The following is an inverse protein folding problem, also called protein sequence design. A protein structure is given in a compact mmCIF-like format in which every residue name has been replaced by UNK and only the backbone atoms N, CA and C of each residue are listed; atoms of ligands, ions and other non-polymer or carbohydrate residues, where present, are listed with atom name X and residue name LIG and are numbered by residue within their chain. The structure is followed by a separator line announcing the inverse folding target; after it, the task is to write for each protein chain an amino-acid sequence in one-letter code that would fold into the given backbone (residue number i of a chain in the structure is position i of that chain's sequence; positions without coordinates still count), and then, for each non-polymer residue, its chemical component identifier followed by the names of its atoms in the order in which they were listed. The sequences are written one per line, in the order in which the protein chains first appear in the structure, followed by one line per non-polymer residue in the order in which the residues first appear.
data_IF_253947262015
#
_entry.id   IF_253947262015
#
_cell.length_a   1.000
_cell.length_b   1.000
_cell.length_c   1.000
_cell.angle_alpha   90.00
_cell.angle_beta   90.00
_cell.angle_gamma   90.00
#
_symmetry.space_group_name_H-M   'P 1'
#
loop_
_entity.id
_entity.type
_entity.pdbx_description
1 polymer ?
#
# COMPACT_ATOMS: atom_id res chain seq x y z
N UNK A 1 16.68 -19.86 11.93
CA UNK A 1 15.49 -20.52 11.02
C UNK A 1 14.43 -20.31 11.25
N UNK A 2 13.34 -20.24 12.33
CA UNK A 2 12.17 -20.10 12.09
C UNK A 2 11.44 -18.55 12.10
N UNK A 3 12.33 -17.87 12.03
CA UNK A 3 11.80 -16.50 11.11
C UNK A 3 11.71 -16.62 9.51
N UNK A 4 12.27 -17.09 9.50
CA UNK A 4 12.25 -17.68 7.63
C UNK A 4 11.00 -18.48 7.35
N UNK A 5 10.71 -19.52 7.91
CA UNK A 5 9.36 -20.19 7.64
C UNK A 5 8.24 -19.04 7.78
N UNK A 6 8.34 -18.26 9.23
CA UNK A 6 7.24 -17.44 9.51
C UNK A 6 7.30 -16.15 8.39
N UNK A 7 8.11 -15.72 7.76
CA UNK A 7 8.11 -14.77 6.78
C UNK A 7 7.69 -15.28 5.51
N UNK A 8 8.35 -16.45 5.31
CA UNK A 8 7.23 -17.39 3.81
C UNK A 8 6.04 -17.46 4.40
N UNK A 9 5.64 -18.19 5.27
CA UNK A 9 3.67 -18.52 5.76
C UNK A 9 3.49 -17.19 6.00
N UNK A 10 3.99 -15.92 6.59
CA UNK A 10 2.92 -14.78 6.39
C UNK A 10 3.08 -13.73 4.95
N UNK A 11 4.14 -14.38 4.31
CA UNK A 11 3.74 -13.48 2.62
C UNK A 11 3.17 -14.13 1.80
N UNK A 12 2.80 -15.73 2.33
CA UNK A 12 1.61 -16.79 1.39
C UNK A 12 0.51 -16.93 1.96
N UNK A 13 0.15 -16.67 3.25
CA UNK A 13 -1.01 -17.54 3.66
C UNK A 13 -1.54 -16.21 4.58
N UNK A 14 -0.65 -15.83 5.68
CA UNK A 14 -1.47 -14.78 6.81
C UNK A 14 -0.47 -13.72 6.83
N UNK A 15 -0.49 -12.70 6.21
CA UNK A 15 0.02 -11.21 6.45
C UNK A 15 -0.21 -10.71 7.60
N UNK A 16 -1.43 -11.05 8.33
CA UNK A 16 -1.62 -10.20 9.44
C UNK A 16 -0.27 -10.27 10.94
N UNK A 17 0.86 -11.53 10.37
CA UNK A 17 2.22 -11.62 11.19
C UNK A 17 3.30 -10.87 10.54
N UNK A 18 3.47 -10.03 8.98
CA UNK A 18 4.06 -9.61 8.48
C UNK A 18 5.28 -8.56 9.28
N UNK A 19 4.18 -7.52 10.11
CA UNK A 19 4.73 -6.52 10.58
C UNK A 19 5.79 -7.29 11.82
N UNK A 20 5.04 -8.27 13.00
CA UNK A 20 6.18 -8.80 14.14
C UNK A 20 6.58 -9.48 13.15
N UNK A 21 6.89 -10.35 12.45
CA UNK A 21 7.75 -11.21 11.36
C UNK A 21 9.30 -10.09 11.12
N UNK A 22 8.81 -9.03 10.53
CA UNK A 22 9.94 -8.27 9.46
C UNK A 22 10.70 -7.18 11.02
N UNK A 23 9.97 -7.00 12.14
CA UNK A 23 10.11 -6.58 13.19
C UNK A 23 11.13 -7.75 13.71
N UNK A 24 11.09 -8.60 14.35
CA UNK A 24 11.87 -10.04 14.70
C UNK A 24 13.22 -10.28 13.47
N UNK A 25 13.13 -10.09 12.53
CA UNK A 25 13.77 -10.24 11.16
C UNK A 25 14.92 -9.61 11.59
N UNK A 26 14.89 -7.98 11.97
CA UNK A 26 15.51 -6.96 11.76
C UNK A 26 16.86 -7.10 12.94
N UNK A 27 16.18 -7.89 14.10
CA UNK A 27 16.68 -8.34 15.03
C UNK A 27 18.27 -9.51 15.14
N UNK A 28 17.72 -10.52 14.22
CA UNK A 28 18.29 -12.03 14.48
C UNK A 28 19.68 -12.28 14.29
N UNK A 29 20.09 -11.05 13.96
CA UNK A 29 22.08 -10.92 14.12
C UNK A 29 22.40 -11.03 15.47
N UNK A 30 21.91 -10.33 16.56
CA UNK A 30 21.85 -10.05 18.00
C UNK A 30 20.70 -10.07 18.43
N UNK A 31 20.05 -11.53 19.21
CA UNK A 31 18.96 -11.10 19.91
C UNK A 31 19.37 -11.39 21.29
N UNK A 32 18.19 -10.36 21.69
CA UNK A 32 18.31 -10.07 23.16
C UNK A 32 16.90 -11.25 24.02
N UNK A 33 16.91 -11.15 25.34
CA UNK A 33 15.68 -11.93 26.01
C UNK A 33 14.65 -10.97 25.26
N UNK A 34 14.14 -10.27 25.36
CA UNK A 34 13.45 -9.22 25.13
C UNK A 34 12.61 -9.68 23.45
N UNK A 35 13.43 -10.11 22.40
CA UNK A 35 13.81 -10.77 21.67
C UNK A 35 13.12 -11.70 21.22
N UNK A 36 13.45 -12.81 22.23
CA UNK A 36 12.96 -14.08 22.24
C UNK A 36 11.51 -13.90 22.82
N UNK A 37 11.59 -13.45 23.52
CA UNK A 37 9.95 -13.45 24.43
C UNK A 37 8.60 -12.52 23.40
N UNK A 38 9.38 -11.42 22.20
CA UNK A 38 8.56 -11.66 21.49
C UNK A 38 8.05 -12.74 20.61
N UNK A 39 9.22 -13.61 20.02
CA UNK A 39 8.88 -14.62 19.06
C UNK A 39 8.21 -15.51 19.76
N UNK A 40 8.52 -15.82 21.17
CA UNK A 40 7.34 -16.51 22.14
C UNK A 40 5.66 -15.96 22.09
N UNK A 41 5.63 -14.82 21.97
CA UNK A 41 4.40 -14.27 21.54
C UNK A 41 3.98 -14.91 20.24
N UNK A 42 4.69 -14.32 19.11
CA UNK A 42 4.12 -14.46 17.33
C UNK A 42 3.81 -15.77 17.54
N UNK A 43 4.78 -16.72 18.25
CA UNK A 43 4.28 -18.29 18.00
C UNK A 43 3.00 -18.38 18.33
N UNK A 44 2.37 -18.26 19.70
CA UNK A 44 1.42 -18.24 20.68
C UNK A 44 0.40 -17.58 19.53
N UNK A 45 0.66 -16.48 18.91
CA UNK A 45 -0.26 -16.23 17.90
C UNK A 45 -0.44 -17.24 17.04
N UNK A 46 0.58 -17.38 16.18
CA UNK A 46 0.29 -18.23 15.08
C UNK A 46 -0.70 -19.62 15.35
N UNK A 47 -0.48 -20.02 16.61
CA UNK A 47 -1.08 -21.17 16.89
C UNK A 47 -2.52 -20.92 17.58
N UNK A 48 -2.50 -19.59 17.96
CA UNK A 48 -4.22 -19.63 18.22
C UNK A 48 -5.51 -19.37 17.08
N UNK A 49 -4.12 -18.93 15.75
CA UNK A 49 -5.08 -18.48 14.60
C UNK A 49 -4.25 -19.56 13.11
N UNK A 50 -4.44 -20.98 13.28
CA UNK A 50 -3.39 -21.76 12.83
C UNK A 50 -4.32 -21.72 11.17
N UNK A 51 -5.55 -21.39 10.86
CA UNK A 51 -5.99 -21.38 9.54
C UNK A 51 -6.78 -19.95 8.93
N UNK A 52 -5.56 -19.24 8.95
CA UNK A 52 -5.66 -18.01 8.35
C UNK A 52 -5.79 -18.47 6.46
N UNK A 53 -7.24 -18.32 5.97
CA UNK A 53 -7.13 -18.41 4.58
C UNK A 53 -7.73 -16.90 3.89
N UNK A 54 -7.47 -16.81 2.92
CA UNK A 54 -7.57 -15.96 1.55
C UNK A 54 -9.44 -16.30 0.72
N UNK A 55 -10.29 -15.56 0.81
CA UNK A 55 -11.27 -15.66 -0.50
C UNK A 55 -11.18 -15.05 -1.51
N UNK A 56 -11.33 -15.17 -2.66
CA UNK A 56 -11.65 -14.41 -3.95
C UNK A 56 -12.37 -14.73 -4.66
N UNK A 57 -13.02 -13.61 -4.99
CA UNK A 57 -14.36 -13.62 -5.63
C UNK A 57 -13.70 -13.12 -7.44
N UNK A 58 -14.59 -13.60 -8.56
CA UNK A 58 -14.10 -13.00 -9.55
C UNK A 58 -14.41 -11.41 -10.11
N UNK A 59 -13.67 -11.01 -10.31
CA UNK A 59 -13.70 -9.67 -10.91
C UNK A 59 -13.12 -9.27 -12.18
N UNK A 60 -12.73 -8.14 -12.85
CA UNK A 60 -12.25 -7.79 -13.38
C UNK A 60 -10.61 -7.58 -13.78
N UNK A 61 -9.89 -8.37 -12.45
CA UNK A 61 -8.85 -8.41 -12.32
C UNK A 61 -7.92 -7.04 -12.24
N UNK A 62 -8.51 -5.61 -11.89
CA UNK A 62 -7.87 -4.58 -12.03
C UNK A 62 -6.90 -4.37 -10.72
N UNK A 63 -5.66 -4.34 -10.72
CA UNK A 63 -4.73 -4.11 -9.64
C UNK A 63 -5.04 -2.64 -9.32
N UNK A 64 -5.12 -2.91 -7.27
CA UNK A 64 -5.10 -1.86 -6.50
C UNK A 64 -3.89 -1.71 -5.49
N UNK A 65 -3.51 -0.31 -4.76
CA UNK A 65 -2.26 -0.53 -4.15
C UNK A 65 -2.92 0.27 -2.85
N UNK A 66 -2.76 -0.08 -2.13
CA UNK A 66 -2.74 1.01 -0.42
C UNK A 66 -1.09 0.97 -0.27
N UNK A 67 -0.61 2.13 0.16
CA UNK A 67 0.47 2.77 0.64
C UNK A 67 0.64 3.09 1.76
N UNK A 68 1.61 3.17 2.54
CA UNK A 68 1.55 3.73 3.76
C UNK A 68 3.44 3.71 4.33
N UNK A 69 3.67 4.46 4.80
CA UNK A 69 4.80 4.75 5.56
C UNK A 69 4.82 4.89 7.23
N UNK A 70 5.88 4.41 7.77
CA UNK A 70 5.97 5.01 9.23
C UNK A 70 7.45 5.72 9.34
N UNK A 71 7.38 7.03 10.28
CA UNK A 71 8.37 7.54 10.36
C UNK A 71 9.00 7.52 11.14
N UNK A 72 10.19 7.15 11.55
CA UNK A 72 10.69 6.59 12.81
C UNK A 72 10.22 5.96 13.20
N UNK A 73 9.73 5.10 13.31
CA UNK A 73 9.28 4.10 14.13
C UNK A 73 9.85 3.07 14.43
N UNK A 74 11.90 2.68 14.29
CA UNK A 74 11.91 1.70 14.36
C UNK A 74 13.85 2.08 14.84
N UNK A 75 14.42 1.10 15.53
CA UNK A 75 15.76 1.76 16.01
C UNK A 75 16.76 2.40 14.96
N UNK A 76 17.40 3.40 15.42
CA UNK A 76 18.61 3.91 14.24
C UNK A 76 17.71 4.50 13.31
N UNK A 77 16.89 5.55 13.59
CA UNK A 77 15.98 6.19 12.96
C UNK A 77 15.54 5.68 11.85
N UNK A 78 15.10 4.66 11.70
CA UNK A 78 14.48 3.35 10.91
C UNK A 78 12.99 4.05 10.31
N UNK A 79 12.85 3.83 9.26
CA UNK A 79 11.09 3.84 8.60
C UNK A 79 10.65 2.61 8.53
N UNK A 80 9.76 2.35 8.10
CA UNK A 80 8.72 1.31 7.76
C UNK A 80 8.21 1.71 6.09
N UNK A 81 7.99 0.98 4.95
CA UNK A 81 6.85 1.41 4.30
C UNK A 81 6.10 -0.10 3.98
N UNK A 82 5.09 0.11 4.18
CA UNK A 82 3.81 -0.79 4.24
C UNK A 82 3.09 -0.89 2.82
N UNK A 83 2.56 -2.01 2.37
CA UNK A 83 1.69 -1.99 1.02
C UNK A 83 0.71 -2.93 1.14
N UNK A 84 -0.52 -2.97 0.33
CA UNK A 84 -1.43 -3.90 0.77
C UNK A 84 -1.79 -3.96 -1.30
N UNK A 85 -1.60 -5.09 -2.33
CA UNK A 85 -2.35 -5.10 -3.31
C UNK A 85 -3.00 -6.02 -3.18
N UNK A 86 -4.25 -5.98 -4.22
CA UNK A 86 -5.27 -6.28 -3.88
C UNK A 86 -6.07 -6.05 -5.36
N UNK A 87 -6.70 -6.74 -6.35
CA UNK A 87 -7.59 -7.37 -7.35
C UNK A 87 -8.72 -6.40 -7.33
N UNK A 88 -9.35 -5.79 -8.04
CA UNK A 88 -10.84 -4.94 -8.02
C UNK A 88 -11.66 -5.30 -9.12
N UNK A 89 -12.76 -4.76 -9.15
CA UNK A 89 -13.44 -3.97 -10.52
C UNK A 89 -12.95 -3.07 -11.56
N UNK A 90 -13.09 -2.49 -12.54
CA UNK A 90 -13.18 -1.88 -13.29
C UNK A 90 -13.38 -0.28 -12.99
N UNK A 91 -14.92 -0.61 -12.79
CA UNK A 91 -15.93 0.74 -12.04
C UNK A 91 -16.41 0.67 -10.96
N UNK A 92 -15.53 -0.14 -10.50
CA UNK A 92 -16.11 -0.20 -8.52
C UNK A 92 -14.30 -0.50 -7.75
N UNK A 93 -14.71 0.78 -7.15
CA UNK A 93 -13.22 1.37 -6.07
C UNK A 93 -13.25 0.65 -4.73
N UNK A 94 -15.09 0.21 -4.32
CA UNK A 94 -15.50 0.40 -3.11
C UNK A 94 -15.09 -1.22 -3.03
N UNK A 95 -15.17 -2.18 -3.79
CA UNK A 95 -14.95 -4.23 -3.83
C UNK A 95 -12.91 -4.39 -3.04
N UNK A 96 -13.07 -4.71 -1.83
CA UNK A 96 -12.09 -5.00 -1.87
C UNK A 96 -12.11 -6.84 -1.74
N UNK A 97 -11.31 -7.24 -2.63
CA UNK A 97 -10.72 -8.70 -2.91
C UNK A 97 -9.50 -9.12 -1.83
N UNK A 98 -9.41 -9.96 -0.98
CA UNK A 98 -8.84 -10.38 -0.35
C UNK A 98 -7.33 -10.01 -0.67
N UNK A 99 -6.04 -9.42 -0.13
CA UNK A 99 -4.47 -9.27 -1.07
C UNK A 99 -4.14 -10.22 -1.95
N UNK A 100 -3.45 -9.85 -2.92
CA UNK A 100 -2.46 -10.68 -3.71
C UNK A 100 -1.23 -10.49 -3.00
N UNK A 101 -0.83 -9.84 -2.78
CA UNK A 101 0.53 -9.81 -2.03
C UNK A 101 0.55 -8.43 -0.76
N UNK A 102 1.00 -8.32 -0.08
CA UNK A 102 1.39 -7.25 1.43
C UNK A 102 2.92 -7.24 1.92
N UNK A 103 3.00 -6.17 1.98
CA UNK A 103 4.69 -5.89 2.08
C UNK A 103 4.65 -4.94 3.33
N UNK A 104 5.46 -5.46 4.12
CA UNK A 104 6.19 -4.42 5.47
C UNK A 104 7.84 -4.65 5.26
N UNK A 105 8.73 -3.34 5.17
CA UNK A 105 10.36 -3.37 4.78
C UNK A 105 10.40 -2.87 5.12
N UNK A 106 11.26 -2.44 5.70
CA UNK A 106 12.51 -1.39 6.30
C UNK A 106 13.14 -0.30 5.04
N UNK A 107 12.29 0.89 5.51
CA UNK A 107 13.22 1.96 4.36
C UNK A 107 14.21 1.80 4.50
N UNK A 108 15.42 1.72 3.53
CA UNK A 108 16.91 1.25 3.35
C UNK A 108 17.63 2.88 3.70
N UNK A 109 16.94 3.77 3.95
CA UNK A 109 17.54 5.60 4.09
C UNK A 109 16.54 5.97 5.08
N UNK A 110 17.62 6.77 6.17
CA UNK A 110 17.10 7.69 6.94
C UNK A 110 16.14 8.85 6.53
N UNK A 111 15.15 9.15 6.68
CA UNK A 111 13.77 10.00 6.38
C UNK A 111 14.63 11.05 6.98
N UNK A 112 14.09 12.41 6.52
CA UNK A 112 14.71 13.73 6.89
C UNK A 112 12.75 14.26 7.42
N UNK A 113 12.04 13.70 7.08
CA UNK A 113 10.47 14.03 7.32
C UNK A 113 9.49 13.71 7.09
N UNK A 114 8.70 13.47 7.34
CA UNK A 114 7.16 12.51 7.13
C UNK A 114 6.87 12.09 5.86
N UNK A 115 6.54 13.13 4.73
CA UNK A 115 6.38 12.56 3.42
C UNK A 115 7.17 12.75 2.64
N UNK A 116 8.84 12.21 3.26
CA UNK A 116 9.90 12.14 2.41
C UNK A 116 9.71 10.42 2.71
N UNK A 117 9.33 9.98 4.00
CA UNK A 117 8.83 8.34 4.57
C UNK A 117 7.85 7.64 3.81
N UNK A 118 6.67 8.72 3.52
CA UNK A 118 5.61 8.22 2.54
C UNK A 118 5.87 8.37 1.12
N UNK A 119 6.62 8.94 0.53
CA UNK A 119 6.99 8.85 -0.78
C UNK A 119 7.98 7.84 -0.69
N UNK A 120 8.91 7.62 0.21
CA UNK A 120 9.57 6.51 -0.06
C UNK A 120 8.53 4.56 -0.11
N UNK A 121 7.49 5.11 0.56
CA UNK A 121 6.77 3.90 0.16
C UNK A 121 6.05 4.10 -0.46
N UNK A 122 5.52 5.02 -1.40
CA UNK A 122 4.87 5.37 -2.52
C UNK A 122 5.53 4.49 -3.47
N UNK A 123 7.27 4.82 -3.15
CA UNK A 123 8.33 4.30 -5.01
C UNK A 123 8.34 3.27 -4.35
N UNK A 124 8.51 2.51 -3.11
CA UNK A 124 8.50 0.82 -3.03
C UNK A 124 7.28 0.14 -3.51
N UNK A 125 6.49 0.35 -3.25
CA UNK A 125 4.70 0.11 -3.71
C UNK A 125 4.74 0.24 -5.05
N UNK A 126 5.12 0.58 -5.86
CA UNK A 126 5.07 1.24 -7.28
C UNK A 126 6.00 0.46 -7.63
N UNK A 127 6.93 -0.04 -7.25
CA UNK A 127 8.33 -0.81 -7.87
C UNK A 127 7.68 -2.46 -7.67
N UNK A 128 7.15 -2.99 -6.71
CA UNK A 128 6.48 -4.14 -6.75
C UNK A 128 5.40 -4.36 -7.89
N UNK A 129 4.33 -3.10 -7.56
CA UNK A 129 3.18 -3.00 -8.56
C UNK A 129 3.46 -2.96 -10.25
N UNK A 130 4.71 -2.45 -10.88
CA UNK A 130 5.09 -2.56 -12.21
C UNK A 130 5.49 -4.16 -12.31
N UNK A 131 5.81 -4.79 -11.47
CA UNK A 131 6.01 -6.55 -11.95
C UNK A 131 4.68 -7.21 -11.90
N UNK A 132 3.72 -7.10 -10.83
CA UNK A 132 2.27 -7.23 -10.96
C UNK A 132 1.45 -6.86 -12.20
N UNK A 133 1.72 -5.70 -12.53
CA UNK A 133 0.79 -5.46 -13.60
C UNK A 133 1.80 -6.51 -14.91
N UNK A 134 2.55 -6.33 -15.06
CA UNK A 134 2.89 -6.82 -16.10
C UNK A 134 3.04 -8.66 -16.01
N UNK A 135 2.91 -9.16 -15.22
CA UNK A 135 2.33 -10.86 -14.87
C UNK A 135 0.64 -10.58 -15.51
N UNK A 136 0.08 -9.87 -14.88
CA UNK A 136 -1.46 -9.64 -15.01
C UNK A 136 -1.94 -9.57 -16.58
N UNK A 137 -0.99 -8.58 -17.35
CA UNK A 137 -0.88 -8.16 -18.62
C UNK A 137 -0.88 -9.47 -19.70
N UNK A 138 0.49 -10.08 -19.06
CA UNK A 138 0.78 -11.55 -19.89
C UNK A 138 -0.48 -12.42 -19.77
N UNK A 139 -0.79 -12.78 -18.34
CA UNK A 139 -1.91 -13.70 -18.08
C UNK A 139 -3.24 -13.08 -19.00
N UNK A 140 -3.25 -12.33 -19.64
CA UNK A 140 -4.20 -11.73 -20.72
C UNK A 140 -5.46 -10.74 -19.82
N UNK A 141 -4.78 -10.03 -18.88
CA UNK A 141 -5.85 -8.92 -17.62
C UNK A 141 -5.03 -7.94 -18.07
N UNK A 142 -4.90 -6.82 -19.13
CA UNK A 142 -4.70 -6.07 -19.56
C UNK A 142 -4.99 -4.52 -18.25
N UNK A 143 -3.56 -4.04 -17.99
CA UNK A 143 -4.00 -3.17 -16.98
C UNK A 143 -3.93 -1.36 -17.42
N UNK A 144 -5.34 -1.17 -16.94
CA UNK A 144 -5.30 0.77 -17.17
C UNK A 144 -4.24 1.17 -15.64
N UNK A 145 -4.30 2.10 -16.12
CA UNK A 145 -3.39 3.06 -14.86
C UNK A 145 -3.53 2.50 -13.27
N UNK A 146 -2.66 2.12 -13.12
CA UNK A 146 -2.98 1.40 -11.28
C UNK A 146 -3.05 2.78 -10.55
N UNK A 147 -4.56 2.24 -9.93
CA UNK A 147 -4.35 3.24 -8.68
C UNK A 147 -3.67 3.21 -7.54
N UNK A 148 -2.24 4.25 -6.92
CA UNK A 148 -2.22 4.00 -6.16
C UNK A 148 -2.55 4.49 -4.41
N UNK A 149 -3.22 4.49 -3.42
CA UNK A 149 -3.82 5.04 -2.86
C UNK A 149 -2.69 5.63 -1.34
N UNK A 150 -3.01 6.27 -0.97
CA UNK A 150 -2.13 7.37 0.01
C UNK A 150 -2.74 8.49 0.84
N UNK A 151 -1.94 8.45 2.07
CA UNK A 151 -3.21 9.15 3.14
C UNK A 151 -2.42 10.71 2.86
N UNK A 152 -1.05 10.55 2.33
CA UNK A 152 -0.06 12.00 3.05
C UNK A 152 -0.17 12.99 1.37
N UNK A 153 -1.10 13.89 2.04
CA UNK A 153 -1.21 14.89 0.69
C UNK A 153 -0.15 15.32 -0.12
N UNK A 154 0.93 15.98 0.65
CA UNK A 154 1.95 16.09 -0.18
C UNK A 154 3.23 15.27 -0.67
N UNK A 155 2.99 13.95 -0.31
CA UNK A 155 3.83 12.58 -1.17
C UNK A 155 2.76 13.03 -2.38
N UNK A 156 1.51 12.56 -2.07
CA UNK A 156 0.94 12.83 -3.35
C UNK A 156 0.91 14.04 -4.48
N UNK A 157 1.06 15.07 -3.97
CA UNK A 157 2.10 16.69 -4.92
C UNK A 157 2.72 15.84 -5.30
N UNK A 158 3.95 15.56 -4.79
CA UNK A 158 5.44 15.28 -4.98
C UNK A 158 4.66 14.10 -6.51
N UNK A 159 4.63 13.05 -6.16
CA UNK A 159 4.63 12.20 -7.00
C UNK A 159 3.63 12.62 -8.55
N UNK A 160 2.14 13.68 -7.99
CA UNK A 160 1.64 13.95 -9.57
C UNK A 160 2.47 15.57 -9.96
N UNK A 161 3.35 15.27 -9.48
CA UNK A 161 4.10 16.75 -10.03
C UNK A 161 3.60 17.98 -9.80
N UNK A 162 2.27 18.38 -8.81
CA UNK A 162 2.29 19.67 -8.36
C UNK A 162 2.62 20.56 -7.46
N UNK A 163 3.53 19.48 -6.77
CA UNK A 163 4.10 20.26 -5.53
C UNK A 163 5.81 20.31 -6.02
N UNK A 164 6.17 21.13 -6.27
CA UNK A 164 8.13 21.16 -6.32
C UNK A 164 9.03 21.31 -4.90
N UNK A 165 9.54 20.37 -4.35
CA UNK A 165 10.39 20.15 -3.18
C UNK A 165 11.36 21.35 -3.01
N UNK A 166 11.18 21.94 -2.16
CA UNK A 166 12.24 23.44 -1.74
C UNK A 166 13.35 22.62 -1.34
N UNK A 167 13.61 21.00 -1.13
CA UNK A 167 15.08 20.75 -0.90
C UNK A 167 15.20 18.84 -0.82
N UNK A 168 15.56 18.33 -1.61
CA UNK A 168 16.38 16.89 -1.01
C UNK A 168 17.54 16.32 -2.15
N UNK A 169 18.61 16.38 -1.88
CA UNK A 169 19.36 15.85 -2.88
C UNK A 169 19.32 13.94 -3.10
N UNK A 170 18.89 13.61 -1.41
CA UNK A 170 18.63 12.05 -1.50
C UNK A 170 17.69 11.47 -2.24
N UNK A 171 16.31 12.50 -2.24
CA UNK A 171 15.67 11.90 -3.21
C UNK A 171 15.00 11.41 -4.78
N UNK A 172 16.75 12.35 -5.50
CA UNK A 172 16.29 12.56 -6.88
C UNK A 172 15.86 11.13 -7.54
N UNK A 173 16.69 10.55 -7.46
CA UNK A 173 16.55 9.16 -8.45
C UNK A 173 15.04 8.46 -8.62
N UNK A 174 14.64 8.24 -7.02
CA UNK A 174 13.02 7.79 -6.93
C UNK A 174 12.26 8.40 -6.88
N UNK A 175 12.14 9.41 -6.49
CA UNK A 175 11.16 10.86 -6.78
C UNK A 175 11.58 10.76 -8.26
N UNK A 176 12.30 10.92 -9.30
CA UNK A 176 12.19 11.18 -10.75
C UNK A 176 11.45 10.12 -11.28
N UNK A 177 11.93 8.72 -10.90
CA UNK A 177 11.17 7.53 -11.45
C UNK A 177 9.95 7.20 -11.05
N UNK A 178 9.32 7.22 -9.96
CA UNK A 178 7.71 7.72 -10.06
C UNK A 178 6.63 8.53 -10.60
N UNK A 179 7.51 10.07 -10.79
CA UNK A 179 6.59 10.72 -11.31
C UNK A 179 6.97 10.35 -12.93
N UNK A 180 8.05 10.00 -13.42
CA UNK A 180 7.87 9.38 -14.61
C UNK A 180 6.52 8.57 -15.19
N UNK A 181 6.99 7.59 -14.15
CA UNK A 181 5.85 6.14 -14.25
C UNK A 181 4.03 6.80 -14.34
N UNK A 182 4.00 7.62 -13.47
CA UNK A 182 2.95 8.74 -13.39
C UNK A 182 2.45 9.23 -14.86
N UNK A 183 3.57 10.17 -15.41
CA UNK A 183 3.39 10.56 -16.39
C UNK A 183 2.98 9.47 -18.04
N UNK A 184 4.07 8.64 -17.32
CA UNK A 184 3.35 7.17 -18.62
C UNK A 184 2.29 6.46 -18.31
N UNK A 185 1.17 7.35 -17.35
CA UNK A 185 0.44 6.80 -17.53
C UNK A 185 -0.01 5.13 -16.75
N UNK A 186 1.61 4.53 -16.22
CA UNK A 186 0.95 3.23 -15.45
C UNK A 186 0.60 3.59 -13.79
N UNK A 187 0.55 4.88 -13.41
CA UNK A 187 -0.27 5.16 -12.04
C UNK A 187 -0.69 6.10 -11.90
N UNK A 188 -1.86 5.96 -10.73
CA UNK A 188 -2.78 7.25 -10.68
C UNK A 188 -2.27 7.31 -8.92
N UNK A 189 -2.00 8.09 -8.39
CA UNK A 189 -1.71 8.60 -6.93
C UNK A 189 -2.70 9.33 -6.38
N UNK A 190 -3.64 8.70 -5.57
CA UNK A 190 -5.07 9.11 -5.07
C UNK A 190 -4.92 9.20 -3.76
N UNK A 191 -5.73 10.61 -3.08
CA UNK A 191 -5.84 10.52 -1.60
C UNK A 191 -6.52 9.07 -0.83
N UNK A 192 -6.38 8.81 0.56
CA UNK A 192 -7.38 7.84 1.16
C UNK A 192 -7.16 8.47 2.58
N UNK A 193 -8.33 8.74 3.02
CA UNK A 193 -8.16 8.90 4.67
C UNK A 193 -7.49 7.93 5.35
N UNK A 194 -6.86 7.99 6.04
CA UNK A 194 -5.93 7.18 7.24
C UNK A 194 -6.58 6.56 8.02
N UNK A 195 -7.81 6.46 8.09
CA UNK A 195 -8.67 5.20 8.72
C UNK A 195 -9.07 4.64 7.82
N UNK A 196 -9.36 4.59 7.04
CA UNK A 196 -9.60 3.38 5.58
C UNK A 196 -8.42 3.22 5.02
N UNK A 197 -6.76 3.54 5.61
CA UNK A 197 -5.59 3.07 4.48
C UNK A 197 -5.17 1.48 4.82
N UNK A 198 -5.07 0.45 4.53
CA UNK A 198 -5.08 -0.75 4.87
C UNK A 198 -3.95 -0.80 5.08
N UNK A 199 -2.74 -0.45 4.69
CA UNK A 199 -1.35 -0.70 4.26
C UNK A 199 -0.93 0.11 6.05
N UNK A 200 -1.62 0.77 6.62
CA UNK A 200 -1.03 1.02 7.83
C UNK A 200 -1.21 -0.19 8.79
N UNK A 201 -1.94 -1.28 8.84
CA UNK A 201 -1.88 -2.21 9.11
C UNK A 201 -0.17 -3.09 9.05
N UNK A 202 0.36 -2.40 8.17
CA UNK A 202 1.79 -3.15 8.03
C UNK A 202 3.34 -2.15 8.49
N UNK A 203 2.79 -0.91 8.88
CA UNK A 203 3.69 0.10 9.50
C UNK A 203 4.03 0.34 10.38
N UNK A 204 2.54 0.30 11.52
CA UNK A 204 2.49 0.43 13.26
C UNK A 204 1.93 -0.62 13.29
N UNK A 205 2.72 -0.51 14.99
CA UNK A 205 1.98 -1.25 16.01
C UNK A 205 0.41 -0.76 16.36
N UNK A 206 -0.96 -1.30 15.69
CA UNK A 206 -1.62 -1.11 15.66
C UNK A 206 -2.52 -1.37 17.17
N UNK A 207 -3.63 -0.79 18.01
CA UNK A 207 -4.40 -1.06 19.35
C UNK A 207 -5.10 -2.20 19.21
N UNK A 208 -5.24 -3.36 19.87
CA UNK A 208 -6.15 -4.55 19.60
C UNK A 208 -7.35 -4.30 18.82
N UNK A 209 -8.30 -3.12 19.46
CA UNK A 209 -9.56 -2.87 18.59
C UNK A 209 -9.15 -2.29 17.31
N UNK A 210 -8.54 -2.14 16.55
CA UNK A 210 -7.86 -1.82 15.43
C UNK A 210 -7.74 -2.17 14.64
N UNK A 211 -6.58 -2.94 15.50
CA UNK A 211 -5.78 -4.77 14.45
C UNK A 211 -7.11 -5.53 14.00
N UNK A 212 -8.01 -5.64 15.28
CA UNK A 212 -9.68 -6.45 15.29
C UNK A 212 -9.82 -6.07 13.95
N UNK A 213 -10.16 -4.90 13.78
CA UNK A 213 -10.91 -4.04 12.92
C UNK A 213 -10.31 -4.51 11.82
N UNK A 214 -9.34 -4.30 10.94
CA UNK A 214 -9.01 -4.99 10.20
C UNK A 214 -8.19 -5.81 9.29
N UNK A 215 -8.06 -6.77 10.02
CA UNK A 215 -7.59 -7.97 10.07
C UNK A 215 -8.25 -9.45 9.09
N UNK A 216 -9.61 -8.79 8.95
CA UNK A 216 -10.81 -9.76 8.25
C UNK A 216 -10.48 -9.46 6.67
N UNK A 217 -9.83 -8.18 6.29
CA UNK A 217 -9.16 -7.74 5.05
C UNK A 217 -7.89 -8.14 4.78
N UNK A 218 -7.45 -9.13 5.46
CA UNK A 218 -6.06 -9.00 4.88
C UNK A 218 -5.72 -11.08 5.27
N UNK A 219 -7.11 -11.69 6.17
CA UNK A 219 -7.05 -12.93 6.04
C UNK A 219 -8.38 -13.26 6.68
N UNK A 220 -9.13 -14.56 6.75
CA UNK A 220 -10.18 -14.84 7.30
C UNK A 220 -9.82 -16.13 8.79
N UNK A 221 -10.32 -16.35 9.40
CA UNK A 221 -10.58 -16.93 10.45
C UNK A 221 -11.14 -17.99 10.46
N UNK A 222 -11.37 -19.21 11.07
CA UNK A 222 -11.82 -20.07 11.45
C UNK A 222 -13.24 -20.04 12.13
N UNK A 223 -14.64 -19.53 11.53
CA UNK A 223 -15.97 -19.45 12.18
C UNK A 223 -16.10 -17.84 11.15
N UNK A 224 -15.35 -17.54 10.90
CA UNK A 224 -15.99 -16.19 9.96
C UNK A 224 -16.61 -16.57 9.00
N UNK A 225 -17.68 -15.90 8.77
CA UNK A 225 -18.83 -16.40 8.01
C UNK A 225 -18.44 -15.93 6.42
N UNK A 226 -18.13 -16.59 5.60
CA UNK A 226 -17.62 -16.28 3.93
C UNK A 226 -18.88 -15.41 3.40
N UNK A 227 -20.53 -15.33 3.75
CA UNK A 227 -21.10 -15.58 3.14
C UNK A 227 -22.07 -14.11 2.63
N UNK A 228 -21.99 -13.52 4.02
CA UNK A 228 -22.95 -12.10 4.51
C UNK A 228 -22.57 -11.20 4.58
N UNK A 229 -21.14 -10.86 4.95
CA UNK A 229 -20.73 -9.63 5.67
C UNK A 229 -19.34 -8.91 4.69
N UNK A 230 -18.84 -9.52 3.76
CA UNK A 230 -17.34 -9.07 3.23
C UNK A 230 -18.65 -8.40 2.28
N UNK A 231 -19.04 -7.58 2.05
CA UNK A 231 -19.66 -6.21 1.55
C UNK A 231 -19.13 -4.95 2.52
N UNK A 232 -17.61 -5.25 2.67
CA UNK A 232 -16.89 -3.61 3.91
C UNK A 232 -16.81 -2.84 2.50
N UNK A 233 -17.96 -2.11 2.19
CA UNK A 233 -17.66 -0.64 1.40
C UNK A 233 -16.61 -0.26 2.47
N UNK A 234 -15.16 0.01 2.15
CA UNK A 234 -14.29 1.01 2.40
C UNK A 234 -15.36 2.18 1.49
N UNK A 235 -15.93 2.95 1.87
CA UNK A 235 -16.35 4.67 0.96
C UNK A 235 -14.94 5.08 0.50
N UNK A 236 -14.45 4.50 -0.51
CA UNK A 236 -13.73 4.82 -1.62
C UNK A 236 -14.21 6.36 -2.65
N UNK A 237 -15.67 5.82 -2.82
CA UNK A 237 -15.95 6.41 -4.04
C UNK A 237 -16.77 8.08 -3.18
N UNK A 238 -16.38 8.52 -2.69
CA UNK A 238 -16.38 9.67 -1.79
C UNK A 238 -15.48 10.69 -2.19
N UNK A 239 -14.34 9.74 -2.49
CA UNK A 239 -13.04 10.39 -2.51
C UNK A 239 -13.13 10.87 -4.35
N UNK A 240 -13.50 9.99 -5.10
CA UNK A 240 -12.91 9.83 -6.50
C UNK A 240 -13.90 11.29 -7.11
N UNK A 241 -14.99 11.68 -6.19
CA UNK A 241 -15.82 13.24 -7.07
C UNK A 241 -14.65 14.38 -6.31
N UNK A 242 -13.99 14.29 -5.61
CA UNK A 242 -13.11 15.31 -5.01
C UNK A 242 -12.11 15.65 -6.33
N UNK A 243 -11.48 14.61 -6.37
CA UNK A 243 -10.12 14.34 -7.52
C UNK A 243 -10.84 14.72 -8.73
N UNK A 244 -11.89 14.74 -9.14
CA UNK A 244 -12.12 15.15 -10.63
C UNK A 244 -12.53 16.37 -10.65
N UNK A 245 -12.82 16.82 -10.22
CA UNK A 245 -12.88 18.88 -9.72
C UNK A 245 -11.83 19.66 -9.85
N UNK A 246 -10.47 18.83 -9.69
CA UNK A 246 -9.00 19.20 -9.76
C UNK A 246 -8.11 19.22 -11.17
N UNK A 247 -8.87 18.60 -12.21
CA UNK A 247 -8.50 18.79 -13.39
C UNK A 247 -9.13 20.69 -14.50
N UNK A 248 -7.34 21.15 -14.01
CA UNK A 248 -7.81 22.67 -15.32
C UNK A 248 -8.09 21.98 -16.57
N UNK A 249 -9.66 22.54 -16.72
CA UNK A 249 -9.50 22.22 -18.49
C UNK A 249 -8.29 22.44 -19.30
N UNK A 250 -8.58 21.62 -20.83
CA UNK A 250 -6.95 21.64 -20.98
C UNK A 250 -7.28 23.63 -21.86
N UNK A 251 -6.44 24.35 -21.65
CA UNK A 251 -6.61 25.77 -21.94
C UNK A 251 -6.31 25.60 -23.68
N UNK A 252 -7.24 25.67 -24.43
CA UNK A 252 -6.58 25.86 -26.19
C UNK A 252 -7.88 25.34 -26.77
N UNK A 253 -9.16 26.63 -27.03
CA UNK A 253 -9.25 27.10 -27.96
C UNK A 253 -9.01 28.51 -28.67
N UNK A 254 -8.12 28.57 -29.61
CA UNK A 254 -8.04 29.80 -30.22
C UNK A 254 -8.84 29.99 -31.01
N UNK A 255 -10.10 31.20 -30.59
CA UNK A 255 -10.92 31.76 -31.82
C UNK A 255 -9.51 32.44 -32.76
N UNK A 256 -9.62 31.62 -33.64
CA UNK A 256 -9.43 32.42 -35.11
C UNK A 256 -10.46 33.48 -35.67
N UNK A 257 -10.58 34.68 -35.27
CA UNK A 257 -11.66 35.73 -36.00
C UNK A 257 -10.94 35.89 -37.40
N UNK A 258 -11.24 35.45 -38.28
CA UNK A 258 -10.76 36.05 -39.87
C UNK A 258 -11.58 37.41 -39.89
N UNK A 259 -10.43 38.66 -40.48
CA UNK A 259 -10.77 39.63 -40.65
C UNK A 259 -10.70 39.74 -42.33
N UNK A 260 -11.93 39.80 -43.02
CA UNK A 260 -11.95 40.39 -44.36
C UNK A 260 -11.65 41.73 -44.35
N UNK A 261 -10.77 42.51 -45.28
CA UNK A 261 -11.22 43.52 -45.90
C UNK A 261 -9.56 43.56 -46.45
#
# INVERSE_FOLDING_TARGET
MAIGYLLYYGRCVDARMLPAVCSLASEQAVPTSATMLRLDRLLGYASSYPNGRKVYRALDMILRVLSDASYLSRPKAGSVAGSHHFLGHRDDDEFLNHPISNHSTRIPVVCSFVAEAEYAGLYAAARIAVDERRILTNMGHPQPPTTIFCDNEVAIGLANNTVTPKMSKSLDMRFHWLQDRVRQGQFRIVFVPGLQNLADFFTKALPVSRHQSLAPFIAFDDGDNDDDNFQVKLKLSTLLFAAACFHPAPSGCVNTTEYID
#
